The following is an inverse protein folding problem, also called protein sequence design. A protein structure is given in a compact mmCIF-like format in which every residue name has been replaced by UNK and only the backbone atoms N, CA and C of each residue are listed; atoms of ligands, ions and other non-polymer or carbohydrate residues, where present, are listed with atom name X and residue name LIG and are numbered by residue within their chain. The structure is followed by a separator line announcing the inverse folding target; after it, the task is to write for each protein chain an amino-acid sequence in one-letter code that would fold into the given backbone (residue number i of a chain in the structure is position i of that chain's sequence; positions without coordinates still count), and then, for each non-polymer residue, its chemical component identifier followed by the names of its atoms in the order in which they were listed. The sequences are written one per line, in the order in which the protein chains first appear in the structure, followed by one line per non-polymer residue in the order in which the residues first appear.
data_IF_852883764516
#
_entry.id   IF_852883764516
#
_cell.length_a   1.000
_cell.length_b   1.000
_cell.length_c   1.000
_cell.angle_alpha   90.00
_cell.angle_beta   90.00
_cell.angle_gamma   90.00
#
_symmetry.space_group_name_H-M   'P 1'
#
loop_
_entity.id
_entity.type
_entity.pdbx_description
1 polymer ?
#
# COMPACT_ATOMS: atom_id res chain seq x y z
N UNK A 1 8.27 -37.06 -31.42
CA UNK A 1 9.41 -35.88 -31.17
C UNK A 1 8.63 -34.69 -31.65
N UNK A 2 7.76 -34.37 -31.94
CA UNK A 2 6.93 -32.95 -31.69
C UNK A 2 5.57 -32.72 -31.01
N UNK A 3 5.80 -32.96 -29.62
CA UNK A 3 4.61 -32.89 -29.00
C UNK A 3 4.63 -32.82 -27.45
N UNK A 4 6.40 -31.62 -27.39
CA UNK A 4 6.26 -31.50 -25.99
C UNK A 4 6.63 -29.62 -26.17
N UNK A 5 5.79 -29.27 -26.58
CA UNK A 5 5.78 -27.85 -26.30
C UNK A 5 4.84 -27.36 -25.45
N UNK A 6 5.75 -26.96 -24.10
CA UNK A 6 5.17 -26.34 -23.35
C UNK A 6 4.12 -25.40 -22.83
N UNK A 7 3.06 -26.10 -21.93
CA UNK A 7 1.80 -25.44 -21.42
C UNK A 7 2.78 -24.65 -20.53
N UNK A 8 3.33 -23.18 -20.86
CA UNK A 8 4.06 -22.64 -19.65
C UNK A 8 2.69 -22.25 -18.67
N UNK A 9 2.93 -21.79 -17.13
CA UNK A 9 2.15 -21.35 -16.68
C UNK A 9 1.54 -19.72 -16.86
N UNK A 10 0.46 -19.85 -16.59
CA UNK A 10 0.61 -17.91 -16.50
C UNK A 10 1.11 -17.36 -15.73
N UNK A 11 1.50 -17.67 -14.75
CA UNK A 11 3.08 -17.51 -13.69
C UNK A 11 4.24 -16.79 -14.44
N UNK A 12 4.74 -17.97 -15.31
CA UNK A 12 5.70 -17.89 -15.64
C UNK A 12 5.88 -16.76 -16.78
N UNK A 13 4.58 -16.56 -17.71
CA UNK A 13 4.96 -15.90 -18.85
C UNK A 13 4.67 -14.19 -17.87
N UNK A 14 3.96 -14.13 -17.00
CA UNK A 14 3.81 -12.69 -16.19
C UNK A 14 4.87 -12.33 -15.62
N UNK A 15 5.84 -13.35 -15.24
CA UNK A 15 7.36 -13.02 -14.74
C UNK A 15 8.03 -12.73 -15.96
N UNK A 16 7.98 -13.39 -16.71
CA UNK A 16 9.09 -13.16 -17.83
C UNK A 16 8.69 -11.43 -18.60
N UNK A 17 6.94 -11.35 -18.48
CA UNK A 17 6.95 -9.93 -18.71
C UNK A 17 7.00 -9.51 -18.24
N UNK A 18 7.14 -9.10 -16.66
CA UNK A 18 7.62 -8.30 -15.77
C UNK A 18 9.45 -8.18 -15.94
N UNK A 19 10.05 -9.05 -15.88
CA UNK A 19 11.30 -9.12 -15.88
C UNK A 19 11.95 -8.08 -17.36
N UNK A 20 11.26 -8.76 -18.62
CA UNK A 20 10.68 -7.89 -19.55
C UNK A 20 10.62 -6.34 -19.21
N UNK A 21 9.75 -6.14 -18.92
CA UNK A 21 9.53 -4.54 -18.65
C UNK A 21 10.32 -4.10 -18.08
N UNK A 22 10.90 -4.66 -16.71
CA UNK A 22 11.68 -3.70 -16.04
C UNK A 22 13.43 -3.54 -16.29
N UNK A 23 13.33 -4.45 -17.15
CA UNK A 23 15.00 -4.15 -17.91
C UNK A 23 14.86 -3.45 -18.87
N UNK A 24 13.19 -3.05 -19.68
CA UNK A 24 13.38 -1.85 -20.72
C UNK A 24 12.92 -0.64 -19.50
N UNK A 25 13.18 -0.88 -18.42
CA UNK A 25 13.13 0.61 -17.73
C UNK A 25 11.36 1.12 -17.38
N UNK A 26 11.06 0.34 -17.45
CA UNK A 26 9.48 0.53 -17.41
C UNK A 26 8.84 0.69 -15.64
N UNK A 27 8.06 1.49 -15.32
CA UNK A 27 7.49 0.70 -13.98
C UNK A 27 6.46 -0.73 -14.03
N UNK A 28 6.59 -1.44 -13.41
CA UNK A 28 5.45 -2.83 -13.24
C UNK A 28 3.82 -2.00 -12.40
N UNK A 29 4.70 -1.70 -11.29
CA UNK A 29 3.35 -0.40 -10.67
C UNK A 29 2.39 0.27 -11.33
N UNK A 30 1.36 -0.60 -11.28
CA UNK A 30 0.35 0.37 -12.42
C UNK A 30 -0.45 1.89 -11.63
N UNK A 31 0.45 2.09 -11.00
CA UNK A 31 -0.10 3.57 -10.42
C UNK A 31 -1.49 3.05 -8.97
N UNK A 32 -2.35 4.00 -8.64
CA UNK A 32 -3.36 3.76 -7.60
C UNK A 32 -4.63 2.81 -8.33
N UNK A 33 -4.56 1.66 -7.43
CA UNK A 33 -5.93 0.70 -8.31
C UNK A 33 -7.35 1.48 -8.01
N UNK A 34 -7.61 2.81 -8.49
CA UNK A 34 -9.11 3.53 -8.36
C UNK A 34 -9.87 2.54 -8.52
N UNK A 35 -9.90 1.26 -9.57
CA UNK A 35 -10.89 1.01 -9.80
C UNK A 35 -11.24 -0.08 -8.74
N UNK A 36 -10.49 -0.58 -7.61
CA UNK A 36 -10.62 -1.38 -6.65
C UNK A 36 -11.10 -0.95 -5.19
N UNK A 37 -10.96 0.53 -5.34
CA UNK A 37 -11.42 1.07 -3.95
C UNK A 37 -13.11 1.93 -3.86
N UNK A 38 -14.10 1.28 -3.17
CA UNK A 38 -15.53 1.96 -3.32
C UNK A 38 -15.40 3.43 -2.99
N UNK A 39 -16.57 4.14 -3.61
CA UNK A 39 -16.96 5.11 -3.15
C UNK A 39 -16.56 5.81 -1.87
N UNK A 40 -17.33 5.30 -1.05
CA UNK A 40 -17.28 5.21 0.38
C UNK A 40 -15.70 5.56 0.57
N UNK A 41 -14.82 4.71 0.26
CA UNK A 41 -13.18 4.72 0.10
C UNK A 41 -12.83 6.02 -0.15
N UNK A 42 -12.77 6.15 -1.40
CA UNK A 42 -12.34 7.04 -2.19
C UNK A 42 -12.87 8.77 -1.25
N UNK A 43 -13.75 8.84 -0.97
CA UNK A 43 -14.41 9.83 0.21
C UNK A 43 -13.47 9.54 1.88
N UNK A 44 -13.31 8.66 2.37
CA UNK A 44 -12.59 8.29 3.03
C UNK A 44 -10.82 8.67 2.79
N UNK A 45 -10.50 8.42 2.10
CA UNK A 45 -9.16 9.10 1.60
C UNK A 45 -9.16 10.56 1.15
N UNK A 46 -10.41 11.15 0.68
CA UNK A 46 -10.41 12.20 0.59
C UNK A 46 -10.46 13.57 2.19
N UNK A 47 -11.34 12.57 2.94
CA UNK A 47 -11.34 12.87 4.35
C UNK A 47 -10.11 13.33 5.02
N UNK A 48 -9.14 11.91 4.61
CA UNK A 48 -7.97 12.08 5.23
C UNK A 48 -6.58 13.23 4.44
N UNK A 49 -7.17 13.25 3.57
CA UNK A 49 -6.31 14.64 3.16
C UNK A 49 -7.05 15.96 3.26
N UNK A 50 -7.93 16.26 3.10
CA UNK A 50 -7.94 17.65 3.85
C UNK A 50 -7.90 17.83 5.20
N UNK A 51 -7.99 16.50 6.24
CA UNK A 51 -7.61 16.73 7.47
C UNK A 51 -6.28 16.79 8.12
N UNK A 52 -5.06 16.53 7.26
CA UNK A 52 -4.18 16.83 6.73
C UNK A 52 -4.05 18.12 6.22
N UNK A 53 -4.58 19.26 5.87
CA UNK A 53 -3.99 20.20 5.16
C UNK A 53 -5.14 21.05 6.62
N UNK A 54 -5.76 20.43 7.44
CA UNK A 54 -5.94 21.61 8.73
C UNK A 54 -7.69 21.79 8.53
N UNK A 55 -8.56 21.22 7.38
CA UNK A 55 -10.02 21.18 7.34
C UNK A 55 -10.70 20.20 8.50
N UNK A 56 -11.33 20.81 8.96
CA UNK A 56 -12.52 20.22 9.40
C UNK A 56 -13.38 19.44 8.60
N UNK A 57 -13.81 18.52 8.65
CA UNK A 57 -14.51 17.68 7.55
C UNK A 57 -16.16 17.01 8.15
N UNK A 58 -17.10 17.49 7.52
CA UNK A 58 -18.63 16.52 8.00
C UNK A 58 -18.58 15.25 6.54
N UNK A 59 -18.95 14.22 7.02
CA UNK A 59 -19.19 13.27 6.13
C UNK A 59 -20.41 13.23 6.37
N UNK A 60 -20.79 14.01 5.42
CA UNK A 60 -22.68 14.17 4.98
C UNK A 60 -22.75 12.84 4.31
N UNK A 61 -22.74 12.16 3.68
CA UNK A 61 -22.98 10.81 3.37
C UNK A 61 -23.02 9.53 4.43
N UNK A 62 -22.09 9.73 5.89
CA UNK A 62 -22.31 8.68 6.48
C UNK A 62 -22.72 9.58 8.12
N UNK A 63 -22.56 10.94 8.04
CA UNK A 63 -23.24 11.19 9.45
C UNK A 63 -24.49 12.05 9.41
N UNK A 64 -24.83 12.63 8.27
CA UNK A 64 -25.98 13.64 8.00
C UNK A 64 -26.65 13.23 6.44
N UNK A 65 -26.85 11.64 6.43
CA UNK A 65 -27.65 11.63 5.15
C UNK A 65 -28.26 12.04 4.55
N UNK A 66 -29.45 12.82 5.23
CA UNK A 66 -31.10 13.48 5.36
C UNK A 66 -30.67 15.38 4.83
N UNK A 67 -29.34 15.35 5.14
CA UNK A 67 -28.92 17.12 4.16
C UNK A 67 -27.68 16.57 3.15
N UNK A 68 -27.39 15.65 2.62
CA UNK A 68 -26.20 14.89 2.13
C UNK A 68 -26.42 15.71 0.55
N UNK A 69 -27.58 16.35 -0.18
CA UNK A 69 -28.14 17.30 -0.82
C UNK A 69 -27.21 16.70 -2.55
N UNK A 70 -26.54 15.66 -2.50
CA UNK A 70 -25.40 15.78 -3.31
C UNK A 70 -24.17 15.82 -3.09
N UNK A 71 -24.22 16.38 -1.69
CA UNK A 71 -22.69 16.56 -1.49
C UNK A 71 -22.02 15.19 -0.36
N UNK A 72 -21.27 14.75 -0.51
CA UNK A 72 -20.85 13.42 -0.29
C UNK A 72 -19.32 14.36 0.84
N UNK A 73 -18.92 15.25 1.01
CA UNK A 73 -17.68 15.56 2.14
C UNK A 73 -18.53 17.50 1.93
N UNK A 74 -18.12 17.90 3.35
CA UNK A 74 -17.99 19.36 3.71
C UNK A 74 -17.04 19.68 4.41
N UNK A 75 -16.04 20.34 3.66
CA UNK A 75 -14.81 20.28 4.15
C UNK A 75 -14.56 22.21 4.54
N UNK A 76 -14.36 22.36 5.75
CA UNK A 76 -14.41 24.16 6.64
C UNK A 76 -13.01 24.02 7.20
N UNK A 77 -11.84 25.05 6.65
CA UNK A 77 -10.96 25.76 7.59
C UNK A 77 -10.79 26.39 8.20
N UNK A 78 -10.75 26.47 9.40
CA UNK A 78 -10.99 27.03 10.93
C UNK A 78 -10.10 28.51 10.41
N UNK A 79 -8.99 28.76 10.19
CA UNK A 79 -8.14 29.64 9.86
C UNK A 79 -8.86 30.89 9.12
N UNK A 80 -8.86 30.16 7.37
CA UNK A 80 -9.13 30.74 6.46
C UNK A 80 -10.50 31.14 5.91
N UNK A 81 -11.50 30.16 6.72
CA UNK A 81 -12.64 30.27 6.74
C UNK A 81 -13.07 29.67 4.93
N UNK A 82 -12.48 28.68 4.51
CA UNK A 82 -12.87 28.40 3.49
C UNK A 82 -13.29 27.33 3.30
N UNK A 83 -14.51 27.14 2.31
CA UNK A 83 -15.56 25.77 2.32
C UNK A 83 -14.92 25.36 1.02
N UNK A 84 -15.33 24.03 1.50
CA UNK A 84 -14.98 23.12 0.37
C UNK A 84 -16.10 22.24 0.31
N UNK A 85 -16.95 21.76 -0.99
CA UNK A 85 -17.84 21.11 -1.55
C UNK A 85 -17.34 19.80 -1.72
N UNK A 86 -17.73 18.54 -2.09
CA UNK A 86 -17.18 17.44 -2.74
C UNK A 86 -18.31 16.57 -3.10
N UNK A 87 -18.47 15.86 -4.12
CA UNK A 87 -19.36 15.03 -4.36
C UNK A 87 -18.33 14.04 -5.52
N UNK A 88 -18.39 12.55 -5.06
CA UNK A 88 -17.81 11.41 -5.80
C UNK A 88 -18.31 10.89 -6.59
N UNK A 89 -17.98 10.27 -7.78
CA UNK A 89 -19.14 8.88 -8.05
C UNK A 89 -18.12 8.31 -8.96
N UNK A 90 -17.84 6.75 -8.83
CA UNK A 90 -17.43 5.88 -9.89
C UNK A 90 -18.53 5.89 -10.83
N UNK A 91 -17.53 6.19 -12.08
CA UNK A 91 -18.40 6.20 -13.16
C UNK A 91 -19.77 6.99 -13.39
N UNK A 92 -19.40 8.08 -13.86
CA UNK A 92 -20.73 8.86 -13.57
C UNK A 92 -21.14 8.66 -15.00
N UNK A 93 -23.01 8.53 -14.61
CA UNK A 93 -23.99 8.05 -16.10
C UNK A 93 -24.94 9.69 -16.00
N UNK A 94 -25.82 10.46 -17.03
CA UNK A 94 -27.04 10.76 -17.42
C UNK A 94 -27.23 11.39 -15.69
N UNK A 95 -28.16 10.08 -15.69
CA UNK A 95 -29.34 10.33 -13.96
C UNK A 95 -28.26 11.37 -12.98
N UNK A 96 -26.33 11.17 -13.05
CA UNK A 96 -25.76 11.97 -12.05
C UNK A 96 -25.66 13.54 -12.07
N UNK A 97 -25.97 14.28 -13.31
CA UNK A 97 -25.88 15.24 -13.52
C UNK A 97 -27.00 15.80 -12.35
N UNK A 98 -28.06 15.18 -12.03
CA UNK A 98 -29.16 15.83 -11.04
C UNK A 98 -28.16 16.18 -9.50
N UNK A 99 -26.64 15.45 -8.93
CA UNK A 99 -26.33 15.66 -8.32
C UNK A 99 -25.49 16.88 -8.40
N UNK A 100 -24.71 17.44 -9.75
CA UNK A 100 -23.92 18.40 -10.30
C UNK A 100 -24.39 19.65 -10.28
N UNK A 101 -25.88 18.91 -10.15
CA UNK A 101 -26.56 20.34 -10.08
C UNK A 101 -26.77 20.60 -9.07
N UNK A 102 -27.55 20.33 -7.94
CA UNK A 102 -27.20 20.33 -6.34
C UNK A 102 -26.00 21.11 -6.36
N UNK A 103 -25.09 20.36 -6.30
CA UNK A 103 -23.32 21.11 -5.88
C UNK A 103 -23.49 22.25 -5.99
N UNK A 104 -23.95 22.90 -7.97
CA UNK A 104 -23.37 24.01 -7.76
C UNK A 104 -24.07 24.74 -7.30
N UNK A 105 -25.76 24.75 -7.12
CA UNK A 105 -26.51 25.70 -6.10
C UNK A 105 -26.14 25.85 -4.69
N UNK A 106 -24.95 25.33 -3.95
CA UNK A 106 -24.59 25.39 -2.88
C UNK A 106 -23.53 26.54 -2.50
N UNK A 107 -23.53 27.81 -1.21
CA UNK A 107 -22.63 28.22 -1.39
C UNK A 107 -21.20 27.62 -1.21
N UNK A 108 -20.22 27.37 -1.97
CA UNK A 108 -18.85 27.61 -1.14
C UNK A 108 -17.96 28.14 -2.15
N UNK A 109 -16.60 28.23 -1.83
CA UNK A 109 -15.61 28.93 -2.38
C UNK A 109 -15.16 27.84 -3.43
N UNK A 110 -14.44 26.73 -2.89
CA UNK A 110 -14.48 25.45 -4.18
C UNK A 110 -15.47 24.29 -4.16
N UNK A 111 -16.33 23.97 -5.32
CA UNK A 111 -17.05 23.00 -5.42
C UNK A 111 -16.22 21.93 -6.16
N UNK A 112 -16.01 20.58 -5.78
CA UNK A 112 -15.21 19.61 -6.65
C UNK A 112 -16.26 18.24 -6.86
N UNK A 113 -16.10 17.75 -8.11
CA UNK A 113 -16.56 16.60 -8.57
C UNK A 113 -16.34 16.08 -9.40
N UNK A 114 -15.61 14.95 -7.88
CA UNK A 114 -14.79 13.76 -8.56
C UNK A 114 -15.18 12.87 -9.50
N UNK A 115 -14.48 12.26 -10.61
CA UNK A 115 -15.05 11.22 -10.66
C UNK A 115 -14.03 10.29 -11.27
N UNK A 116 -14.24 8.98 -10.89
CA UNK A 116 -13.19 7.37 -11.21
C UNK A 116 -13.52 6.38 -12.23
N UNK A 117 -13.19 5.94 -13.55
CA UNK A 117 -12.88 5.22 -14.37
C UNK A 117 -13.72 5.82 -15.23
N UNK A 118 -13.53 6.97 -15.96
CA UNK A 118 -13.67 7.44 -16.70
C UNK A 118 -15.68 8.08 -16.28
N UNK A 119 -16.27 9.10 -17.55
CA UNK A 119 -17.33 9.15 -17.26
C UNK A 119 -18.18 9.19 -19.08
N UNK A 120 -19.40 8.53 -18.81
CA UNK A 120 -20.48 8.65 -19.72
C UNK A 120 -19.89 9.60 -21.12
N UNK A 121 -19.58 9.28 -22.48
CA UNK A 121 -19.84 10.60 -23.11
C UNK A 121 -20.62 11.41 -22.99
N UNK A 122 -22.18 11.25 -22.66
CA UNK A 122 -23.38 12.13 -22.69
C UNK A 122 -23.23 12.70 -21.20
N UNK A 123 -22.74 12.70 -20.08
CA UNK A 123 -22.27 13.37 -18.91
C UNK A 123 -21.17 14.19 -19.23
N UNK A 124 -20.29 13.58 -20.20
CA UNK A 124 -18.83 14.73 -20.71
C UNK A 124 -19.93 15.47 -21.06
N UNK A 125 -20.58 15.65 -22.04
CA UNK A 125 -20.97 16.57 -23.07
C UNK A 125 -21.87 17.77 -22.35
N UNK A 126 -22.33 17.41 -21.03
CA UNK A 126 -22.98 17.97 -20.74
C UNK A 126 -22.37 18.89 -19.43
N UNK A 127 -21.71 18.58 -18.41
CA UNK A 127 -21.02 18.57 -17.57
C UNK A 127 -20.22 20.10 -17.79
N UNK A 128 -19.60 20.90 -18.83
CA UNK A 128 -19.15 21.49 -19.65
C UNK A 128 -19.66 22.66 -19.48
N UNK A 129 -20.73 22.90 -18.92
CA UNK A 129 -22.16 24.09 -18.62
C UNK A 129 -22.01 23.87 -17.43
N UNK A 130 -21.53 23.42 -16.23
CA UNK A 130 -21.05 23.78 -14.87
C UNK A 130 -19.33 23.95 -14.41
N UNK A 131 -18.59 23.86 -15.25
CA UNK A 131 -17.03 24.01 -15.25
C UNK A 131 -16.80 25.58 -14.66
N UNK A 132 -17.61 26.41 -15.04
CA UNK A 132 -17.59 27.73 -14.20
C UNK A 132 -17.85 27.61 -12.85
N UNK A 133 -18.29 27.00 -12.17
CA UNK A 133 -19.03 26.83 -10.85
C UNK A 133 -18.02 25.45 -9.92
N UNK A 134 -17.95 24.59 -10.94
CA UNK A 134 -17.62 23.43 -10.58
C UNK A 134 -16.01 22.44 -10.75
N UNK A 135 -15.51 23.20 -10.29
CA UNK A 135 -13.95 21.73 -10.65
C UNK A 135 -14.23 20.19 -10.46
N UNK A 136 -13.79 19.94 -12.04
CA UNK A 136 -14.18 18.67 -11.99
C UNK A 136 -12.52 17.68 -11.86
N UNK A 137 -12.76 16.55 -10.89
CA UNK A 137 -11.60 16.01 -10.64
C UNK A 137 -11.49 14.53 -11.32
N UNK A 138 -10.77 14.62 -11.97
CA UNK A 138 -10.29 12.71 -12.38
C UNK A 138 -9.42 12.19 -12.08
N UNK A 139 -8.65 11.36 -12.18
CA UNK A 139 -7.59 10.16 -11.31
C UNK A 139 -6.57 11.05 -11.55
N UNK A 140 -5.79 11.79 -12.73
CA UNK A 140 -4.80 12.66 -12.40
C UNK A 140 -4.75 13.55 -11.72
N UNK A 141 -5.81 14.29 -11.64
CA UNK A 141 -6.25 15.68 -10.88
C UNK A 141 -6.24 15.03 -9.46
N UNK A 142 -7.12 14.20 -8.89
CA UNK A 142 -6.89 13.43 -7.83
C UNK A 142 -6.04 12.92 -6.82
N UNK A 143 -4.98 12.67 -7.75
CA UNK A 143 -3.53 11.66 -7.64
C UNK A 143 -2.75 13.44 -7.18
N UNK A 144 -2.83 14.17 -8.03
CA UNK A 144 -2.16 15.62 -8.14
C UNK A 144 -2.29 16.28 -6.68
N UNK A 145 -3.39 16.51 -6.51
CA UNK A 145 -3.91 16.95 -4.98
C UNK A 145 -3.52 16.06 -4.14
N UNK A 146 -3.67 14.96 -4.17
CA UNK A 146 -3.35 13.92 -3.01
C UNK A 146 -2.05 14.09 -2.66
N UNK A 147 -1.09 14.90 -3.47
CA UNK A 147 0.39 15.00 -3.18
C UNK A 147 0.69 15.84 -2.10
N UNK A 148 0.05 17.23 -2.37
CA UNK A 148 0.08 18.03 -1.46
C UNK A 148 -0.26 16.98 0.29
N UNK A 149 -0.89 16.46 0.77
CA UNK A 149 -0.85 16.02 2.04
C UNK A 149 -0.17 14.91 1.52
N UNK A 150 0.91 14.23 0.81
CA UNK A 150 1.56 13.15 0.65
C UNK A 150 0.98 11.57 0.82
N UNK A 151 -0.32 11.67 0.61
CA UNK A 151 -1.07 10.59 0.50
C UNK A 151 -1.28 9.81 -0.75
N UNK A 152 -0.75 10.57 -1.99
CA UNK A 152 -0.45 9.50 -3.32
C UNK A 152 0.31 8.55 -2.89
N UNK A 153 1.66 8.81 -2.69
CA UNK A 153 2.91 7.93 -2.13
C UNK A 153 2.86 6.84 -1.52
N UNK A 154 1.69 7.41 -0.34
CA UNK A 154 1.29 6.22 0.42
C UNK A 154 0.30 5.27 0.37
N UNK A 155 -0.45 5.91 -0.80
CA UNK A 155 -1.21 5.01 -1.14
C UNK A 155 -0.54 3.79 -1.90
N UNK A 156 0.09 4.60 -3.13
CA UNK A 156 0.79 3.81 -3.92
C UNK A 156 2.05 2.23 -3.58
N UNK A 157 2.08 2.91 -2.44
CA UNK A 157 3.61 1.99 -1.64
C UNK A 157 2.68 0.92 -1.32
N UNK A 158 1.62 1.41 -0.28
CA UNK A 158 0.23 0.18 0.21
C UNK A 158 -0.08 -0.74 -0.36
N UNK A 159 -0.23 -0.30 -1.95
CA UNK A 159 -0.83 -1.41 -2.92
C UNK A 159 0.08 -1.58 -4.17
N UNK A 160 1.19 -1.59 -3.88
CA UNK A 160 2.52 -1.95 -4.64
C UNK A 160 3.09 -3.61 -4.68
N UNK A 161 3.61 -4.38 -5.53
CA UNK A 161 3.12 -5.73 -5.68
C UNK A 161 4.72 -6.14 -4.86
N UNK A 162 5.32 -5.37 -4.47
CA UNK A 162 6.30 -5.61 -3.30
C UNK A 162 5.28 -5.60 -1.73
N UNK A 163 4.66 -4.77 -1.29
CA UNK A 163 3.95 -5.07 -0.48
C UNK A 163 3.01 -6.02 -0.64
N UNK A 164 2.02 -5.93 -1.20
CA UNK A 164 1.33 -7.40 -1.04
C UNK A 164 2.06 -8.52 -1.50
N UNK A 165 3.16 -8.90 -1.57
CA UNK A 165 3.87 -10.03 -2.01
C UNK A 165 3.91 -10.63 -0.43
N UNK A 166 4.66 -9.09 0.16
CA UNK A 166 5.18 -9.56 1.87
C UNK A 166 3.87 -9.69 2.47
N UNK A 167 2.95 -8.82 2.52
CA UNK A 167 1.67 -9.45 2.85
C UNK A 167 0.86 -11.01 2.60
N UNK A 168 1.36 -11.50 1.70
CA UNK A 168 1.13 -12.62 0.99
C UNK A 168 1.66 -13.65 1.96
N UNK A 169 3.11 -13.55 1.85
CA UNK A 169 3.93 -14.54 2.69
C UNK A 169 3.53 -14.64 4.17
N UNK A 170 3.30 -12.87 4.40
CA UNK A 170 3.32 -13.30 5.85
C UNK A 170 1.66 -14.48 6.17
N UNK A 171 0.84 -13.64 5.86
CA UNK A 171 -0.30 -14.47 5.87
C UNK A 171 -0.10 -16.01 5.46
N UNK A 172 0.71 -16.44 4.83
CA UNK A 172 0.74 -17.86 4.58
C UNK A 172 2.07 -18.35 5.56
N UNK A 173 2.89 -17.58 5.75
CA UNK A 173 3.01 -18.39 7.32
C UNK A 173 2.36 -18.52 8.48
N UNK A 174 1.58 -17.20 8.46
CA UNK A 174 0.69 -17.41 9.71
C UNK A 174 0.11 -18.43 9.79
N UNK A 175 -0.76 -18.41 8.86
CA UNK A 175 -1.42 -19.71 8.82
C UNK A 175 -0.98 -21.13 8.75
N UNK A 176 0.28 -21.10 8.22
CA UNK A 176 0.77 -22.32 8.68
C UNK A 176 1.12 -22.64 10.06
N UNK A 177 1.55 -21.37 10.81
CA UNK A 177 1.98 -21.61 12.29
C UNK A 177 0.52 -21.88 13.29
N UNK A 178 -0.41 -21.29 12.80
CA UNK A 178 -1.89 -21.47 13.66
C UNK A 178 -2.52 -23.25 12.65
N UNK A 179 -1.74 -23.69 11.94
CA UNK A 179 -3.09 -25.18 11.53
C UNK A 179 -2.38 -25.88 12.88
N UNK A 180 -3.03 -26.82 13.21
CA UNK A 180 -3.13 -27.85 13.99
C UNK A 180 -1.90 -28.93 13.23
N UNK A 181 -0.96 -28.78 13.96
CA UNK A 181 0.76 -29.94 13.26
C UNK A 181 0.26 -30.60 14.62
N UNK A 182 0.58 -32.01 13.91
CA UNK A 182 0.57 -32.87 14.75
C UNK A 182 2.09 -33.01 15.63
N UNK A 183 2.20 -33.65 16.69
CA UNK A 183 3.32 -33.57 17.31
C UNK A 183 5.03 -33.71 17.03
N UNK A 184 4.72 -34.47 15.76
CA UNK A 184 6.08 -35.25 15.12
C UNK A 184 6.66 -34.12 14.34
N UNK A 185 7.91 -33.41 14.10
CA UNK A 185 8.20 -32.98 12.98
C UNK A 185 8.83 -34.02 11.74
N UNK A 186 8.38 -33.44 10.38
CA UNK A 186 8.28 -34.35 8.91
C UNK A 186 9.71 -34.90 9.29
N UNK A 187 9.78 -35.34 8.53
CA UNK A 187 11.07 -36.32 8.11
C UNK A 187 11.69 -34.96 6.76
N UNK A 188 12.97 -34.81 6.72
CA UNK A 188 13.61 -33.55 6.25
C UNK A 188 13.79 -34.74 4.75
N UNK A 189 13.69 -34.08 3.71
CA UNK A 189 14.54 -34.41 2.05
C UNK A 189 15.37 -33.99 1.69
N UNK A 190 16.47 -34.11 0.87
CA UNK A 190 17.27 -33.47 -0.10
C UNK A 190 16.64 -32.19 -0.71
N UNK A 191 15.43 -32.40 -1.12
CA UNK A 191 14.20 -31.52 -1.97
C UNK A 191 14.00 -30.48 -1.11
N UNK A 192 13.88 -30.32 0.46
CA UNK A 192 13.25 -29.63 0.96
C UNK A 192 14.60 -28.82 1.83
N UNK A 193 15.68 -29.13 1.90
CA UNK A 193 16.96 -28.64 2.12
C UNK A 193 17.26 -27.47 0.91
N UNK A 194 17.52 -28.29 -0.20
CA UNK A 194 17.38 -27.28 -1.38
C UNK A 194 16.68 -26.21 -1.51
N UNK A 195 15.45 -26.26 -0.87
CA UNK A 195 14.27 -25.47 -1.08
C UNK A 195 14.41 -24.04 -0.18
N UNK A 196 15.22 -24.58 1.13
CA UNK A 196 14.98 -23.74 2.53
C UNK A 196 16.57 -22.92 1.73
N UNK A 197 17.64 -23.26 1.39
CA UNK A 197 18.70 -22.83 0.42
C UNK A 197 18.16 -21.55 -0.04
N UNK A 198 17.48 -21.99 -0.95
CA UNK A 198 17.18 -21.23 -2.11
C UNK A 198 15.96 -20.12 -1.16
N UNK A 199 15.59 -20.35 -0.38
CA UNK A 199 14.32 -19.37 -0.25
C UNK A 199 15.35 -18.35 0.81
N UNK A 200 16.57 -19.17 1.62
CA UNK A 200 17.47 -18.13 2.14
C UNK A 200 18.10 -17.64 1.49
N UNK A 201 18.70 -17.37 0.23
CA UNK A 201 19.56 -16.60 -0.42
C UNK A 201 18.75 -15.80 -1.19
N UNK A 202 17.16 -15.78 -1.10
CA UNK A 202 16.29 -15.04 -1.95
C UNK A 202 16.25 -13.89 -0.67
N UNK A 203 15.79 -14.12 0.31
CA UNK A 203 15.99 -13.56 1.40
C UNK A 203 17.23 -12.46 2.20
N UNK A 204 18.38 -13.33 1.87
CA UNK A 204 19.53 -12.39 2.12
C UNK A 204 19.61 -11.24 0.89
N UNK A 205 19.25 -11.86 -0.09
CA UNK A 205 19.50 -10.42 -1.53
C UNK A 205 18.26 -9.84 -1.28
N UNK A 206 17.18 -9.89 -0.99
CA UNK A 206 16.28 -8.80 -0.58
C UNK A 206 16.35 -8.12 0.70
N UNK A 207 17.08 -8.77 1.76
CA UNK A 207 17.55 -7.58 2.46
C UNK A 207 18.77 -6.70 2.06
N UNK A 208 19.74 -7.40 1.20
CA UNK A 208 20.70 -6.33 0.83
C UNK A 208 20.31 -5.22 0.00
N UNK A 209 19.42 -5.69 -0.79
CA UNK A 209 19.04 -4.77 -1.78
C UNK A 209 18.09 -3.98 -1.13
N UNK A 210 17.31 -3.91 -0.44
CA UNK A 210 16.44 -2.93 0.71
C UNK A 210 16.96 -2.09 1.03
N UNK A 211 18.27 -2.68 1.86
CA UNK A 211 19.45 -1.54 2.62
C UNK A 211 20.46 -1.19 1.84
N UNK A 212 20.81 -0.82 0.71
CA UNK A 212 20.99 -0.58 -0.41
C UNK A 212 20.55 0.76 -0.99
N UNK A 213 19.27 0.20 -1.12
CA UNK A 213 18.21 1.29 -1.40
C UNK A 213 17.99 2.72 -0.29
N UNK A 214 17.82 1.88 0.69
CA UNK A 214 17.34 2.47 1.55
C UNK A 214 19.48 3.66 2.02
N UNK A 215 20.13 3.28 2.11
CA UNK A 215 21.19 4.20 2.22
C UNK A 215 21.12 5.44 1.12
N UNK A 216 20.77 4.35 -0.05
CA UNK A 216 20.84 5.34 -1.46
C UNK A 216 19.91 6.58 -1.09
N UNK A 217 18.63 6.33 -0.11
CA UNK A 217 17.34 7.52 0.13
C UNK A 217 17.83 8.29 1.66
N UNK A 218 19.35 7.68 2.35
CA UNK A 218 19.66 8.18 3.23
C UNK A 218 20.39 9.48 3.08
N UNK A 219 20.72 9.68 2.54
CA UNK A 219 21.39 10.67 1.78
C UNK A 219 21.50 11.82 0.07
N UNK A 220 20.00 12.52 0.84
CA UNK A 220 19.61 13.30 -0.65
C UNK A 220 20.40 13.94 -1.63
N UNK A 221 21.41 14.91 -0.70
CA UNK A 221 22.29 15.24 -2.17
C UNK A 221 22.82 14.19 -3.21
N UNK A 222 22.81 13.11 -2.81
CA UNK A 222 23.28 12.19 -4.01
C UNK A 222 22.29 12.46 -5.61
N UNK A 223 21.30 13.10 -5.46
CA UNK A 223 20.24 13.02 -6.51
C UNK A 223 20.77 13.95 -7.36
N UNK A 224 21.28 15.24 -6.84
CA UNK A 224 20.86 16.96 -7.71
C UNK A 224 19.82 16.99 -6.81
N UNK A 225 19.19 18.00 -7.84
CA UNK A 225 17.85 18.74 -7.93
C UNK A 225 17.46 17.86 -8.73
N UNK A 226 15.69 16.76 -7.75
CA UNK A 226 15.18 16.23 -8.35
C UNK A 226 13.72 16.84 -7.09
N UNK A 227 12.92 16.96 -8.19
CA UNK A 227 11.56 17.23 -7.38
C UNK A 227 10.84 16.05 -7.01
N UNK A 228 9.70 16.57 -6.60
CA UNK A 228 8.84 15.59 -5.50
C UNK A 228 7.98 14.14 -6.50
N UNK A 229 7.60 14.27 -7.52
CA UNK A 229 7.55 13.36 -8.52
C UNK A 229 8.71 12.54 -8.60
N UNK A 230 9.78 12.97 -8.87
CA UNK A 230 10.66 11.79 -9.16
C UNK A 230 11.18 11.20 -8.27
N UNK A 231 11.09 11.68 -7.05
CA UNK A 231 11.38 11.02 -5.73
C UNK A 231 10.27 9.83 -5.64
N UNK A 232 9.27 9.73 -5.61
CA UNK A 232 7.84 8.63 -5.85
C UNK A 232 8.36 7.71 -6.79
N UNK A 233 8.57 8.24 -8.29
CA UNK A 233 8.47 7.60 -9.32
C UNK A 233 10.08 6.87 -8.86
N UNK A 234 11.15 7.16 -8.56
CA UNK A 234 12.12 6.43 -8.25
C UNK A 234 11.99 5.41 -6.85
N UNK A 235 10.99 5.85 -6.25
CA UNK A 235 10.81 5.14 -4.83
C UNK A 235 9.57 4.22 -5.19
N UNK A 236 9.05 4.11 -6.37
CA UNK A 236 7.77 2.87 -7.05
C UNK A 236 8.79 2.23 -7.89
N UNK A 237 9.82 2.35 -8.55
CA UNK A 237 11.48 1.78 -9.30
C UNK A 237 11.57 0.42 -8.35
N UNK A 238 12.33 1.33 -7.48
CA UNK A 238 13.21 0.65 -6.24
C UNK A 238 12.00 -0.27 -5.67
N UNK A 239 10.62 0.02 -5.53
CA UNK A 239 9.86 -1.18 -4.81
C UNK A 239 10.05 -2.49 -5.94
N UNK A 240 9.39 -1.57 -7.51
CA UNK A 240 9.40 -2.93 -8.68
C UNK A 240 10.38 -3.55 -9.11
N UNK A 241 11.62 -3.49 -8.49
CA UNK A 241 13.18 -3.86 -8.35
C UNK A 241 13.41 -4.96 -7.37
N UNK A 242 13.13 -4.36 -6.19
CA UNK A 242 12.77 -5.65 -4.94
C UNK A 242 11.81 -6.79 -5.44
N UNK A 243 10.43 -6.66 -5.76
CA UNK A 243 9.64 -7.46 -6.29
C UNK A 243 9.96 -8.57 -7.23
N UNK A 244 10.73 -8.18 -8.22
CA UNK A 244 11.11 -8.72 -9.46
C UNK A 244 12.35 -9.28 -9.04
N UNK A 245 13.25 -8.68 -8.68
CA UNK A 245 14.49 -9.86 -8.31
C UNK A 245 14.60 -10.81 -7.41
N UNK A 246 13.64 -11.12 -6.02
CA UNK A 246 13.79 -11.13 -4.73
C UNK A 246 11.74 -11.70 -4.58
N UNK A 247 11.44 -11.10 -4.54
CA UNK A 247 9.96 -11.38 -3.57
C UNK A 247 9.26 -12.35 -4.52
N UNK A 248 9.07 -12.32 -6.05
CA UNK A 248 8.50 -13.27 -6.67
C UNK A 248 8.30 -14.45 -6.93
N UNK A 249 9.95 -14.68 -6.90
CA UNK A 249 10.41 -16.14 -6.29
C UNK A 249 10.46 -16.39 -4.62
N UNK A 250 10.30 -15.77 -3.86
CA UNK A 250 9.67 -16.04 -2.62
C UNK A 250 8.60 -16.29 -2.57
N UNK A 251 7.78 -15.65 -2.95
CA UNK A 251 6.25 -15.88 -2.95
C UNK A 251 5.88 -17.00 -3.91
N UNK A 252 6.23 -17.53 -5.15
CA UNK A 252 5.67 -18.64 -5.80
C UNK A 252 6.27 -19.82 -4.65
N UNK A 253 7.82 -19.94 -4.24
CA UNK A 253 7.82 -21.02 -3.20
C UNK A 253 6.98 -21.16 -1.99
N UNK A 254 5.91 -20.05 -1.62
CA UNK A 254 5.50 -19.62 -0.46
C UNK A 254 3.75 -20.03 -0.67
N UNK A 255 3.76 -19.60 -2.13
CA UNK A 255 2.21 -20.41 -2.56
C UNK A 255 2.59 -21.87 -2.92
N UNK A 256 3.44 -22.40 -3.34
CA UNK A 256 3.68 -23.97 -3.61
C UNK A 256 3.67 -24.65 -2.27
N UNK A 257 3.29 -24.26 -0.90
CA UNK A 257 3.75 -24.81 0.31
C UNK A 257 3.04 -25.90 0.45
N UNK A 258 3.56 -26.81 0.51
CA UNK A 258 2.94 -28.56 1.02
C UNK A 258 2.56 -28.60 2.37
N UNK A 259 1.28 -29.20 2.55
CA UNK A 259 1.20 -29.52 4.07
C UNK A 259 2.43 -29.97 4.75
N UNK A 260 3.23 -30.57 4.22
CA UNK A 260 4.66 -30.58 5.08
C UNK A 260 5.30 -29.74 5.60
N UNK A 261 5.24 -28.65 4.16
CA UNK A 261 6.37 -27.08 5.27
C UNK A 261 5.45 -26.47 6.12
N UNK A 262 4.16 -26.85 5.91
CA UNK A 262 3.12 -26.14 7.31
C UNK A 262 3.26 -26.79 8.23
N UNK A 263 3.54 -27.64 8.67
CA UNK A 263 3.89 -28.46 9.53
C UNK A 263 5.54 -28.04 9.96
N UNK A 264 6.47 -27.99 9.82
CA UNK A 264 7.73 -27.52 9.62
C UNK A 264 7.74 -26.47 10.69
N UNK A 265 7.09 -24.82 9.61
CA UNK A 265 6.85 -23.95 9.95
C UNK A 265 6.28 -23.86 11.44
N UNK A 266 4.76 -24.59 11.68
CA UNK A 266 4.40 -24.87 12.93
C UNK A 266 5.39 -25.39 14.00
N UNK A 267 5.98 -26.43 14.18
CA UNK A 267 6.35 -26.58 14.58
C UNK A 267 8.00 -25.99 15.15
N UNK A 268 8.94 -25.21 14.02
CA UNK A 268 9.76 -24.57 14.49
C UNK A 268 9.17 -23.23 14.99
N UNK A 269 8.46 -22.76 14.78
CA UNK A 269 7.66 -21.72 15.30
C UNK A 269 7.19 -21.39 16.85
N UNK A 270 6.71 -22.87 17.41
CA UNK A 270 6.52 -23.58 19.02
C UNK A 270 7.76 -23.29 19.72
N UNK A 271 8.69 -23.73 19.05
CA UNK A 271 10.17 -23.75 19.76
C UNK A 271 10.98 -22.72 19.64
N UNK A 272 10.22 -21.29 18.53
CA UNK A 272 11.30 -20.02 18.68
C UNK A 272 10.70 -19.00 18.58
N UNK A 273 9.24 -18.96 19.26
CA UNK A 273 8.05 -17.72 18.73
C UNK A 273 8.57 -16.79 19.80
N UNK A 274 9.68 -16.99 20.88
CA UNK A 274 10.38 -15.76 21.76
C UNK A 274 11.27 -14.99 20.77
N UNK A 275 11.89 -15.42 20.26
CA UNK A 275 12.75 -14.98 19.32
C UNK A 275 12.33 -13.66 18.31
N UNK A 276 12.99 -12.66 18.13
CA UNK A 276 12.93 -11.26 17.75
C UNK A 276 12.17 -11.53 16.23
N UNK A 277 12.89 -12.54 15.30
CA UNK A 277 12.46 -12.67 13.78
C UNK A 277 10.83 -12.60 13.81
N UNK A 278 10.41 -13.42 14.91
CA UNK A 278 9.00 -13.66 14.89
C UNK A 278 8.37 -12.27 14.75
N UNK A 279 8.70 -11.45 14.98
CA UNK A 279 8.53 -10.13 16.07
C UNK A 279 8.50 -9.52 14.58
N UNK A 280 9.66 -9.49 14.23
CA UNK A 280 10.27 -8.29 12.65
C UNK A 280 8.86 -9.03 11.51
N UNK A 281 8.86 -10.50 11.23
CA UNK A 281 7.98 -10.83 10.57
C UNK A 281 6.45 -10.01 10.62
N UNK A 282 6.05 -9.82 12.03
CA UNK A 282 4.83 -9.42 12.58
C UNK A 282 4.21 -7.55 12.28
N UNK A 283 5.57 -7.31 12.75
CA UNK A 283 5.59 -5.70 13.01
C UNK A 283 5.56 -4.93 11.78
N UNK A 284 6.38 -5.25 10.43
CA UNK A 284 7.15 -4.72 10.15
C UNK A 284 6.38 -3.82 8.79
N UNK A 285 5.35 -4.22 8.35
CA UNK A 285 4.36 -3.39 7.74
C UNK A 285 3.26 -3.87 7.78
N UNK A 286 2.68 -2.48 7.73
CA UNK A 286 1.24 -2.26 8.12
C UNK A 286 0.72 -1.41 6.61
N UNK A 287 -0.46 -2.33 5.79
CA UNK A 287 -0.69 -1.21 5.16
C UNK A 287 -2.36 -1.03 5.47
N UNK A 288 -2.41 0.38 5.62
CA UNK A 288 -3.43 1.50 6.07
C UNK A 288 -4.48 1.55 4.70
N UNK A 289 -3.75 2.47 3.66
CA UNK A 289 -4.10 2.54 2.09
C UNK A 289 -4.77 1.56 1.45
N UNK A 290 -5.02 0.59 1.61
CA UNK A 290 -5.66 -0.39 0.67
C UNK A 290 -7.04 -0.72 0.76
N UNK A 291 -7.57 -1.35 -0.98
CA UNK A 291 -8.84 -1.28 -0.48
C UNK A 291 -9.61 -2.47 0.26
N UNK A 292 -10.83 -2.06 0.84
CA UNK A 292 -11.07 -2.83 1.89
C UNK A 292 -10.47 -2.44 3.66
N UNK A 293 -9.76 -1.70 3.51
CA UNK A 293 -9.09 -1.47 4.62
C UNK A 293 -9.59 0.23 4.96
N UNK A 294 -9.36 0.98 4.14
CA UNK A 294 -9.63 2.65 4.64
C UNK A 294 -10.53 2.63 5.66
N UNK A 295 -12.10 2.07 4.97
CA UNK A 295 -13.37 2.46 5.72
C UNK A 295 -12.66 1.80 7.76
N UNK A 296 -12.34 0.78 7.52
CA UNK A 296 -12.11 0.08 8.86
C UNK A 296 -10.76 1.41 9.60
N UNK A 297 -9.86 2.25 8.73
CA UNK A 297 -8.93 3.06 9.65
C UNK A 297 -9.47 4.33 10.09
N UNK A 298 -10.78 4.41 9.43
CA UNK A 298 -11.50 6.13 9.66
C UNK A 298 -12.49 5.23 10.62
N UNK A 299 -12.72 4.58 10.95
CA UNK A 299 -14.06 3.83 12.03
C UNK A 299 -13.31 3.80 13.09
N UNK A 300 -12.08 3.18 13.05
CA UNK A 300 -11.01 2.90 14.33
C UNK A 300 -10.36 4.63 14.64
N UNK A 301 -10.05 5.76 13.89
CA UNK A 301 -10.11 7.10 14.40
C UNK A 301 -11.20 7.29 14.80
N UNK A 302 -12.30 7.18 14.90
CA UNK A 302 -13.57 8.01 15.41
C UNK A 302 -13.62 7.26 16.61
N UNK A 303 -13.73 5.95 16.73
CA UNK A 303 -13.21 5.92 18.12
C UNK A 303 -12.82 6.02 19.06
N UNK A 304 -11.53 6.33 18.68
CA UNK A 304 -9.87 6.46 19.29
C UNK A 304 -10.05 7.97 20.08
N UNK A 305 -11.10 8.96 18.66
CA UNK A 305 -11.40 10.27 19.57
C UNK A 305 -11.87 10.66 20.27
N UNK A 306 -13.22 9.54 20.67
CA UNK A 306 -14.34 9.62 21.36
C UNK A 306 -13.84 9.45 23.02
N UNK A 307 -12.53 8.58 22.46
CA UNK A 307 -11.97 8.47 24.06
C UNK A 307 -10.78 9.58 24.27
N UNK A 308 -10.53 10.32 23.57
CA UNK A 308 -9.24 11.09 24.01
C UNK A 308 -10.29 12.87 23.77
N UNK A 309 -11.11 13.03 24.34
CA UNK A 309 -12.01 14.24 23.98
C UNK A 309 -11.50 14.80 25.46
N UNK A 310 -10.71 14.21 26.65
CA UNK A 310 -10.36 15.20 27.85
C UNK A 310 -8.93 15.62 28.00
N UNK A 311 -8.21 16.08 26.89
CA UNK A 311 -7.00 16.67 27.13
C UNK A 311 -6.45 17.15 25.82
N UNK A 312 -5.78 18.71 26.10
CA UNK A 312 -4.82 19.55 25.38
C UNK A 312 -5.14 20.08 23.89
N UNK A 313 -6.25 20.67 23.61
CA UNK A 313 -6.06 22.26 22.85
C UNK A 313 -4.61 22.54 23.10
N UNK A 314 -3.41 22.37 22.50
CA UNK A 314 -2.14 22.96 22.41
C UNK A 314 -2.53 24.25 20.68
N UNK A 315 -1.82 25.23 20.71
CA UNK A 315 -1.91 26.04 19.79
C UNK A 315 -0.28 25.25 18.93
N UNK A 316 -0.75 25.30 17.95
CA UNK A 316 0.43 24.26 17.32
C UNK A 316 0.52 25.37 16.10
N UNK A 317 1.13 26.57 16.62
CA UNK A 317 2.02 27.11 15.31
C UNK A 317 2.78 26.05 14.12
N UNK A 318 2.62 25.84 13.56
CA UNK A 318 3.00 24.69 12.77
C UNK A 318 3.77 25.59 11.51
N UNK A 319 4.71 25.88 11.66
CA UNK A 319 5.60 26.61 10.64
C UNK A 319 5.98 25.68 9.49
N UNK A 320 4.95 26.39 8.50
CA UNK A 320 5.03 25.67 6.97
C UNK A 320 6.68 25.53 6.52
N UNK A 321 6.93 24.35 6.63
CA UNK A 321 8.53 23.60 5.72
C UNK A 321 8.73 24.03 4.63
N UNK A 322 9.91 24.81 4.94
CA UNK A 322 10.65 25.12 3.18
C UNK A 322 10.59 23.95 2.28
N UNK A 323 11.07 23.76 0.92
CA UNK A 323 10.91 22.55 0.03
C UNK A 323 12.22 22.11 0.16
N UNK A 324 13.04 22.77 0.85
CA UNK A 324 14.49 21.60 1.23
C UNK A 324 14.04 20.81 1.97
N UNK A 325 13.15 21.34 3.47
CA UNK A 325 12.88 20.58 4.86
C UNK A 325 11.97 19.39 4.23
N UNK A 326 11.00 19.89 2.89
CA UNK A 326 9.84 19.30 2.40
C UNK A 326 10.77 17.78 2.04
N UNK A 327 11.49 17.67 0.96
CA UNK A 327 12.52 17.36 0.19
C UNK A 327 13.40 16.35 1.22
N UNK A 328 13.87 16.64 2.51
CA UNK A 328 14.60 15.85 3.55
C UNK A 328 13.20 14.98 3.95
N UNK A 329 12.36 15.17 4.74
CA UNK A 329 11.41 14.71 4.65
C UNK A 329 10.75 13.15 4.05
N UNK A 330 10.68 13.38 2.90
CA UNK A 330 10.33 12.40 1.31
C UNK A 330 11.23 11.48 1.64
N UNK A 331 12.97 12.32 1.23
CA UNK A 331 14.11 11.06 1.19
C UNK A 331 14.07 10.00 2.49
N UNK A 332 14.08 10.71 3.88
CA UNK A 332 13.90 10.08 5.50
C UNK A 332 12.74 8.78 5.56
N UNK A 333 11.34 9.49 4.46
CA UNK A 333 10.56 8.85 4.38
C UNK A 333 11.08 7.24 3.80
N UNK A 334 11.43 7.37 2.64
CA UNK A 334 11.33 6.53 1.86
C UNK A 334 12.67 5.68 2.20
N UNK A 335 13.58 6.15 3.12
CA UNK A 335 15.05 5.47 3.55
C UNK A 335 14.29 4.61 4.77
N UNK A 336 12.93 5.02 5.80
CA UNK A 336 12.61 4.16 6.40
C UNK A 336 11.87 3.36 6.09
N UNK A 337 10.94 2.98 4.62
CA UNK A 337 9.95 2.11 3.92
C UNK A 337 11.09 0.86 3.90
N UNK A 338 12.16 1.32 3.30
CA UNK A 338 13.27 0.15 2.65
C UNK A 338 14.21 -0.38 3.69
N UNK A 339 14.20 0.00 5.12
CA UNK A 339 14.27 0.12 6.28
C UNK A 339 13.84 -0.95 6.61
N UNK A 340 12.18 -0.67 6.87
CA UNK A 340 11.26 -1.48 7.46
C UNK A 340 11.44 -3.17 6.59
N UNK A 341 11.43 -2.88 5.30
CA UNK A 341 11.62 -4.74 3.83
C UNK A 341 13.07 -5.23 4.42
N UNK A 342 13.91 -4.63 4.66
CA UNK A 342 15.06 -4.82 4.92
C UNK A 342 15.42 -5.57 6.42
N UNK A 343 14.43 -5.15 7.41
CA UNK A 343 13.71 -5.85 8.24
C UNK A 343 13.40 -7.09 8.58
N UNK A 344 12.42 -6.66 8.01
CA UNK A 344 11.62 -7.89 7.49
C UNK A 344 12.33 -9.06 6.70
N UNK A 345 12.80 -8.88 5.77
CA UNK A 345 13.71 -9.68 4.94
C UNK A 345 14.67 -10.32 5.50
N UNK A 346 14.99 -9.91 6.92
CA UNK A 346 16.47 -9.96 7.82
C UNK A 346 15.19 -11.46 8.78
N UNK A 347 14.30 -10.95 9.13
CA UNK A 347 13.30 -11.70 10.08
C UNK A 347 12.89 -13.13 9.44
N UNK A 348 12.34 -13.14 7.75
CA UNK A 348 12.38 -14.28 7.27
C UNK A 348 13.51 -15.19 6.82
N UNK A 349 14.60 -14.46 6.68
CA UNK A 349 16.42 -15.12 6.49
C UNK A 349 16.76 -16.01 7.91
N UNK A 350 16.15 -15.37 9.06
CA UNK A 350 16.91 -15.65 10.28
C UNK A 350 15.63 -16.77 10.88
N UNK A 351 14.06 -16.57 10.14
CA UNK A 351 13.32 -18.06 10.34
C UNK A 351 13.66 -18.97 9.33
N UNK A 352 14.08 -19.17 8.21
CA UNK A 352 14.45 -19.96 7.64
C UNK A 352 15.69 -20.87 8.07
N UNK A 353 16.66 -20.00 8.80
CA UNK A 353 17.93 -20.46 9.08
C UNK A 353 17.63 -21.25 10.45
N UNK A 354 16.67 -20.95 11.20
CA UNK A 354 16.36 -21.94 12.20
C UNK A 354 15.60 -23.09 12.44
N UNK A 355 14.88 -23.33 10.74
CA UNK A 355 14.01 -24.51 10.13
C UNK A 355 15.07 -25.09 9.38
N UNK A 356 16.27 -24.98 9.05
CA UNK A 356 17.17 -25.80 8.46
C UNK A 356 18.41 -26.13 9.23
N UNK A 357 18.06 -25.93 10.54
CA UNK A 357 19.51 -26.00 11.61
C UNK A 357 18.19 -27.30 12.02
N UNK A 358 16.99 -27.03 12.46
CA UNK A 358 15.89 -28.08 13.06
C UNK A 358 15.83 -29.56 12.21
N UNK A 359 15.85 -29.04 10.95
CA UNK A 359 16.19 -30.48 9.65
C UNK A 359 17.48 -30.93 9.77
N UNK A 360 18.24 -30.03 10.18
CA UNK A 360 19.79 -30.93 10.48
C UNK A 360 19.77 -31.86 11.32
N UNK A 361 19.05 -31.36 12.63
CA UNK A 361 19.29 -31.54 14.21
C UNK A 361 18.52 -33.54 13.68
N UNK A 362 17.23 -33.52 12.99
CA UNK A 362 16.42 -34.63 12.97
C UNK A 362 17.12 -35.66 11.55
N UNK A 363 18.13 -34.86 10.85
CA UNK A 363 18.81 -36.03 10.31
C UNK A 363 19.79 -36.77 10.67
N UNK A 364 20.87 -36.27 11.83
CA UNK A 364 21.73 -36.37 12.65
C UNK A 364 21.23 -37.37 13.93
N UNK A 365 20.20 -37.22 14.17
CA UNK A 365 20.01 -38.58 15.29
C UNK A 365 19.55 -40.05 14.69
N UNK A 366 20.23 -40.51 13.61
CA UNK A 366 20.52 -41.57 13.11
C UNK A 366 21.63 -41.93 12.58
#
# INVERSE_FOLDING_TARGET
MIERFFKRSQDEIDEDVNEINFSLGNSISKGIPWSEFSEVEIQGILKIHFERLGYDIIWRHREDPANEKGIDLECSHKITQKKILIAVKKKPKVNDLGQVLQLSQHSADHRIYLYLNGAAQSFRDQIIKFEPTIEFWDETKLEFALNESHLAIWIKIDNSNTIQAINKINRTLFTAIKSPSGNTFPKPNKKMLETLWDLKDRAVTLSKCATLIQFMFEDSKRFGEINYQQIQDLQMWCLDFLYTYSLISLLHSFDALSEEWKRIFAYTYEGTKSRSNWYMLVSSIHTEYVPGNVEKLIQHKSDNISQKNESTESDINEKIPTNSELREIYFNNASNQFRCIGIWADGLEFTINDIFKECLSEIKIK
#
